data_IF_911047175962
#
_entry.id   IF_911047175962
#
_cell.length_a   1.000
_cell.length_b   1.000
_cell.length_c   1.000
_cell.angle_alpha   90.00
_cell.angle_beta   90.00
_cell.angle_gamma   90.00
#
_symmetry.space_group_name_H-M   'P 1'
#
loop_
_entity.id
_entity.type
_entity.pdbx_description
1 polymer ?
#
# COMPACT_ATOMS: atom_id res chain seq x y z
N UNK A 1 -74.02 7.87 -8.49
CA UNK A 1 -72.54 7.35 -9.50
C UNK A 1 -71.38 7.76 -9.08
N UNK A 2 -70.84 8.33 -7.75
CA UNK A 2 -69.91 8.39 -6.82
C UNK A 2 -68.91 7.05 -6.37
N UNK A 3 -70.29 5.49 -5.98
CA UNK A 3 -69.80 4.51 -5.83
C UNK A 3 -69.21 3.21 -7.11
N UNK A 4 -69.97 3.38 -8.52
CA UNK A 4 -69.63 2.97 -9.07
C UNK A 4 -68.09 3.45 -10.13
N UNK A 5 -67.64 4.79 -9.60
CA UNK A 5 -66.45 5.13 -10.09
C UNK A 5 -65.40 4.64 -9.67
N UNK A 6 -65.72 4.76 -8.07
CA UNK A 6 -64.50 4.54 -7.09
C UNK A 6 -64.04 2.94 -7.06
N UNK A 7 -65.04 1.81 -7.37
CA UNK A 7 -65.15 0.45 -7.67
C UNK A 7 -64.05 0.77 -9.03
N UNK A 8 -64.28 1.36 -9.95
CA UNK A 8 -63.74 1.16 -11.18
C UNK A 8 -61.92 1.27 -11.36
N UNK A 9 -61.98 2.68 -10.37
CA UNK A 9 -60.22 3.45 -9.87
C UNK A 9 -60.10 2.53 -8.61
N UNK A 10 -60.55 1.33 -7.87
CA UNK A 10 -59.91 0.27 -7.14
C UNK A 10 -59.46 -0.55 -8.21
N UNK A 11 -60.08 -1.30 -8.78
CA UNK A 11 -59.98 -2.09 -9.78
C UNK A 11 -58.75 -2.17 -10.66
N UNK A 12 -58.67 -0.86 -10.48
CA UNK A 12 -57.29 -0.10 -11.87
C UNK A 12 -55.71 -0.14 -11.24
N UNK A 13 -56.06 0.21 -9.72
CA UNK A 13 -55.16 0.24 -8.62
C UNK A 13 -54.95 -0.98 -8.37
N UNK A 14 -55.39 -1.92 -8.57
CA UNK A 14 -55.11 -3.50 -8.23
C UNK A 14 -54.50 -3.97 -9.60
N UNK A 15 -54.92 -3.63 -10.19
CA UNK A 15 -54.34 -4.53 -11.44
C UNK A 15 -53.12 -3.77 -11.62
N UNK A 16 -52.99 -2.44 -11.32
CA UNK A 16 -51.41 -2.01 -11.34
C UNK A 16 -50.51 -2.79 -10.54
N UNK A 17 -50.75 -2.91 -9.27
CA UNK A 17 -50.25 -3.31 -8.20
C UNK A 17 -50.07 -4.86 -8.04
N UNK A 18 -51.02 -5.60 -9.16
CA UNK A 18 -51.01 -7.11 -9.21
C UNK A 18 -49.82 -7.06 -10.43
N UNK A 19 -50.02 -6.52 -11.29
CA UNK A 19 -48.92 -6.18 -12.44
C UNK A 19 -47.17 -5.87 -12.43
N UNK A 20 -47.69 -4.83 -11.02
CA UNK A 20 -46.50 -4.72 -10.84
C UNK A 20 -45.09 -5.56 -9.77
N UNK A 21 -46.45 -6.06 -9.06
CA UNK A 21 -45.34 -7.28 -8.21
C UNK A 21 -45.25 -8.51 -9.25
N UNK A 22 -45.89 -9.08 -10.21
CA UNK A 22 -45.56 -9.62 -10.84
C UNK A 22 -43.74 -9.72 -11.94
N UNK A 23 -43.99 -8.62 -12.12
CA UNK A 23 -42.89 -7.94 -12.79
C UNK A 23 -41.44 -8.15 -11.50
N UNK A 24 -41.77 -7.40 -10.33
CA UNK A 24 -40.41 -7.50 -9.29
C UNK A 24 -40.38 -9.48 -9.36
N UNK A 25 -41.02 -10.39 -9.34
CA UNK A 25 -40.70 -11.61 -8.87
C UNK A 25 -40.25 -12.20 -10.49
N UNK A 26 -40.44 -11.53 -11.31
CA UNK A 26 -39.94 -12.14 -12.50
C UNK A 26 -38.01 -11.76 -12.96
N UNK A 27 -38.14 -10.57 -13.09
CA UNK A 27 -36.89 -9.89 -12.95
C UNK A 27 -35.65 -10.65 -12.51
N UNK A 28 -34.57 -11.02 -13.35
CA UNK A 28 -33.16 -11.32 -13.08
C UNK A 28 -32.14 -10.03 -13.53
N UNK A 29 -31.52 -9.44 -11.57
CA UNK A 29 -30.36 -9.29 -12.07
C UNK A 29 -29.64 -9.43 -12.67
N UNK A 30 -29.21 -8.04 -13.50
CA UNK A 30 -27.72 -8.36 -14.54
C UNK A 30 -26.98 -8.48 -13.25
N UNK A 31 -25.49 -9.53 -13.60
CA UNK A 31 -24.23 -9.99 -13.04
C UNK A 31 -23.34 -8.84 -13.19
N UNK A 32 -22.22 -8.13 -13.03
CA UNK A 32 -21.32 -7.42 -13.72
C UNK A 32 -20.32 -9.21 -14.08
N UNK A 33 -19.89 -8.94 -15.15
CA UNK A 33 -19.02 -10.98 -15.76
C UNK A 33 -18.35 -10.23 -16.72
N UNK A 34 -16.72 -10.54 -16.82
CA UNK A 34 -15.76 -9.94 -17.40
C UNK A 34 -15.93 -10.84 -18.59
N UNK A 35 -16.73 -10.73 -19.86
CA UNK A 35 -16.73 -11.83 -20.48
C UNK A 35 -15.23 -12.23 -21.06
N UNK A 36 -14.14 -11.60 -21.46
CA UNK A 36 -12.47 -12.36 -21.55
C UNK A 36 -12.52 -11.27 -20.19
N UNK A 37 -11.47 -11.77 -19.30
CA UNK A 37 -10.84 -11.04 -18.55
C UNK A 37 -9.50 -11.16 -18.53
N UNK A 38 -8.49 -10.32 -19.14
CA UNK A 38 -7.39 -10.87 -19.39
C UNK A 38 -6.10 -12.08 -18.48
N UNK A 39 -6.67 -11.61 -17.10
CA UNK A 39 -6.30 -12.04 -16.04
C UNK A 39 -7.82 -12.99 -15.16
N UNK A 40 -7.69 -14.21 -14.39
CA UNK A 40 -8.25 -14.51 -13.85
C UNK A 40 -7.29 -15.54 -13.14
N UNK A 41 -7.46 -14.88 -11.08
CA UNK A 41 -6.26 -15.44 -10.36
C UNK A 41 -7.09 -15.76 -9.05
N UNK A 42 -6.59 -16.78 -8.55
CA UNK A 42 -6.66 -17.29 -7.20
C UNK A 42 -5.60 -17.16 -6.10
N UNK A 43 -5.77 -17.02 -4.93
CA UNK A 43 -4.83 -17.43 -3.77
C UNK A 43 -3.98 -18.07 -3.65
N UNK A 44 -2.75 -17.55 -3.67
CA UNK A 44 -1.57 -18.19 -3.52
C UNK A 44 -1.14 -18.65 -5.22
N UNK A 45 -1.35 -18.27 -6.12
CA UNK A 45 -1.34 -18.17 -7.61
C UNK A 45 -0.03 -17.12 -8.02
N UNK A 46 0.32 -17.25 -9.07
CA UNK A 46 1.76 -16.17 -9.59
C UNK A 46 1.19 -15.99 -11.15
N UNK A 47 1.49 -14.67 -11.38
CA UNK A 47 1.46 -14.01 -12.88
C UNK A 47 2.25 -13.44 -13.41
N UNK A 48 2.49 -13.40 -14.37
CA UNK A 48 3.36 -12.24 -15.20
C UNK A 48 2.53 -11.17 -15.66
N UNK A 49 2.28 -9.95 -15.60
CA UNK A 49 2.24 -8.91 -16.14
C UNK A 49 3.18 -7.68 -16.47
N UNK A 50 3.17 -7.58 -17.69
CA UNK A 50 3.81 -6.49 -18.06
C UNK A 50 5.69 -6.90 -18.30
N UNK A 51 5.84 -8.22 -18.14
CA UNK A 51 7.13 -9.00 -17.65
C UNK A 51 7.67 -9.43 -16.24
N UNK A 52 7.18 -8.61 -14.89
CA UNK A 52 7.31 -8.98 -14.11
C UNK A 52 5.82 -9.78 -13.06
N UNK A 53 6.93 -10.74 -12.82
CA UNK A 53 6.25 -12.10 -11.83
C UNK A 53 5.55 -11.58 -10.62
N UNK A 54 4.28 -11.74 -10.45
CA UNK A 54 3.53 -11.33 -9.37
C UNK A 54 2.72 -12.59 -8.85
N UNK A 55 3.23 -12.30 -7.29
CA UNK A 55 2.72 -13.27 -6.35
C UNK A 55 1.49 -12.82 -5.50
N UNK A 56 0.45 -13.40 -5.75
CA UNK A 56 -1.36 -13.04 -4.81
C UNK A 56 -1.26 -13.49 -3.66
N UNK A 57 -0.50 -13.29 -2.91
CA UNK A 57 -1.15 -13.86 -1.32
C UNK A 57 -2.42 -13.70 -0.93
N UNK A 58 -3.05 -13.07 -1.24
CA UNK A 58 -4.17 -12.62 -0.68
C UNK A 58 -5.09 -12.35 -1.56
N UNK A 59 -6.14 -13.53 -1.97
CA UNK A 59 -7.61 -12.24 -2.41
C UNK A 59 -8.52 -13.03 -2.00
N UNK A 60 -9.56 -11.96 -1.03
CA UNK A 60 -10.53 -11.65 -0.36
C UNK A 60 -11.99 -10.95 -0.97
N UNK A 61 -13.10 -10.84 -0.83
CA UNK A 61 -14.41 -10.53 -1.45
C UNK A 61 -14.24 -9.24 -1.84
N UNK A 62 -13.16 -8.56 -1.44
CA UNK A 62 -13.13 -6.80 -1.63
C UNK A 62 -12.11 -6.75 -2.22
N UNK A 63 -10.81 -7.27 -1.94
CA UNK A 63 -9.59 -6.76 -2.46
C UNK A 63 -8.79 -7.88 -2.60
N UNK A 64 -7.54 -7.67 -3.35
CA UNK A 64 -6.40 -8.62 -3.66
C UNK A 64 -5.25 -8.33 -3.53
N UNK A 65 -4.05 -8.89 -3.04
CA UNK A 65 -2.69 -8.55 -2.72
C UNK A 65 -1.68 -8.96 -3.08
N UNK A 66 -1.28 -8.56 -4.26
CA UNK A 66 -0.13 -9.03 -5.18
C UNK A 66 1.66 -8.56 -4.58
N UNK A 67 2.58 -9.45 -4.60
CA UNK A 67 3.77 -9.17 -4.07
C UNK A 67 4.31 -9.19 -5.56
N UNK A 68 5.87 -8.54 -5.78
CA UNK A 68 6.82 -8.81 -6.54
C UNK A 68 8.10 -8.49 -6.12
N UNK A 69 9.29 -8.98 -7.02
CA UNK A 69 10.46 -8.91 -5.85
C UNK A 69 10.99 -8.07 -7.13
N UNK A 70 11.67 -7.06 -6.45
CA UNK A 70 12.66 -6.68 -7.05
C UNK A 70 14.74 -6.60 -6.90
N UNK A 71 14.71 -7.58 -7.49
CA UNK A 71 16.08 -8.15 -7.35
C UNK A 71 17.05 -6.90 -7.06
N UNK A 72 16.97 -5.78 -7.61
CA UNK A 72 17.99 -4.60 -7.97
C UNK A 72 17.83 -3.48 -7.09
N UNK A 73 16.60 -3.17 -6.39
CA UNK A 73 16.22 -2.08 -5.76
C UNK A 73 17.63 -1.35 -4.90
N UNK A 74 17.26 -0.05 -5.34
CA UNK A 74 18.35 0.54 -4.54
C UNK A 74 18.24 1.15 -3.33
N UNK A 75 19.10 0.96 -2.03
CA UNK A 75 19.32 1.22 -1.02
C UNK A 75 20.24 2.16 -0.59
N UNK A 76 20.10 3.44 0.06
CA UNK A 76 21.12 4.39 0.67
C UNK A 76 20.78 4.83 2.01
N UNK A 77 22.00 4.92 3.21
CA UNK A 77 22.38 5.52 4.01
C UNK A 77 22.86 6.53 3.69
N UNK A 78 23.04 7.26 4.97
CA UNK A 78 23.05 8.66 5.10
C UNK A 78 24.37 8.55 6.18
N UNK A 79 25.65 9.05 6.28
CA UNK A 79 26.60 9.58 7.32
C UNK A 79 26.60 11.16 8.01
N UNK A 80 26.46 11.45 8.93
CA UNK A 80 26.48 12.69 9.18
C UNK A 80 28.29 12.98 9.53
N UNK A 81 28.69 14.23 9.22
CA UNK A 81 29.60 14.69 9.39
C UNK A 81 30.28 14.16 10.97
N UNK A 82 30.93 13.66 11.89
CA UNK A 82 31.70 13.94 12.53
C UNK A 82 30.76 12.54 13.53
N UNK A 83 29.34 11.97 12.82
CA UNK A 83 29.02 10.34 13.61
C UNK A 83 29.81 9.85 13.57
N UNK A 84 29.64 8.80 14.21
CA UNK A 84 30.50 7.28 14.00
C UNK A 84 29.87 6.43 13.65
N UNK A 85 30.35 5.42 12.69
CA UNK A 85 29.47 4.41 11.88
C UNK A 85 30.59 3.38 12.01
N UNK A 86 30.02 2.48 11.88
CA UNK A 86 30.82 0.50 12.09
C UNK A 86 30.96 0.31 10.54
N UNK A 87 32.15 -0.06 10.18
CA UNK A 87 33.01 -0.32 9.17
C UNK A 87 34.03 -1.29 9.71
N UNK A 88 33.76 -2.31 8.71
CA UNK A 88 34.54 -3.91 9.14
C UNK A 88 34.89 -4.41 10.58
N UNK A 89 33.76 -4.03 11.28
CA UNK A 89 33.34 -4.93 12.68
C UNK A 89 34.44 -3.61 13.93
N UNK A 90 34.70 -2.17 13.29
CA UNK A 90 35.13 -1.41 13.71
C UNK A 90 34.23 0.06 13.54
N UNK A 91 34.73 0.90 14.83
CA UNK A 91 33.81 2.36 14.58
C UNK A 91 34.96 3.22 14.39
N UNK A 92 34.52 4.37 13.09
CA UNK A 92 35.37 5.59 12.85
C UNK A 92 34.21 6.61 12.76
N UNK A 93 34.81 7.41 13.10
CA UNK A 93 34.16 9.03 12.81
C UNK A 93 34.45 9.29 11.62
N UNK A 94 33.43 10.03 10.93
CA UNK A 94 33.44 10.72 9.50
C UNK A 94 33.97 11.85 9.47
N UNK A 95 34.80 12.32 8.69
CA UNK A 95 35.25 13.38 8.28
C UNK A 95 35.40 13.85 6.73
N UNK A 96 34.36 15.04 6.51
CA UNK A 96 34.66 15.66 4.73
C UNK A 96 35.99 16.25 4.73
N UNK A 97 36.53 15.94 3.93
CA UNK A 97 38.08 16.47 3.87
C UNK A 97 37.85 18.09 2.66
N UNK A 98 36.96 17.34 1.60
CA UNK A 98 36.87 17.93 0.35
C UNK A 98 35.17 17.91 -0.44
N UNK A 99 34.37 17.95 0.08
CA UNK A 99 32.74 17.93 -0.67
C UNK A 99 32.99 18.58 -2.12
N UNK A 100 34.08 19.26 -2.80
CA UNK A 100 33.43 19.51 -4.03
C UNK A 100 34.39 18.27 -5.17
N UNK A 101 35.11 17.66 -4.33
CA UNK A 101 35.83 16.35 -5.06
C UNK A 101 35.14 15.17 -4.73
N UNK A 102 34.06 15.15 -3.66
CA UNK A 102 33.59 13.96 -3.64
C UNK A 102 34.62 13.38 -2.21
N UNK A 103 35.41 14.12 -1.80
CA UNK A 103 36.60 13.13 -0.81
C UNK A 103 35.88 13.42 0.89
N UNK A 104 36.00 12.22 1.59
CA UNK A 104 35.55 12.21 3.20
C UNK A 104 37.38 11.40 3.75
N UNK A 105 36.85 11.30 4.95
CA UNK A 105 37.96 10.35 5.94
C UNK A 105 36.75 9.54 6.76
N UNK A 106 37.33 8.39 7.11
CA UNK A 106 37.21 7.39 8.45
C UNK A 106 38.29 7.48 9.18
N UNK A 107 37.99 8.13 10.58
CA UNK A 107 39.23 8.14 11.68
C UNK A 107 38.67 7.28 12.89
N UNK A 108 39.36 6.35 13.02
CA UNK A 108 38.93 5.45 14.37
C UNK A 108 38.69 6.22 15.62
N UNK A 109 37.71 5.47 15.85
CA UNK A 109 37.51 5.82 17.22
C UNK A 109 37.81 5.57 17.98
N UNK A 110 38.88 5.99 18.67
CA UNK A 110 40.11 5.16 19.85
C UNK A 110 39.43 5.36 21.20
N UNK A 111 39.54 4.07 21.93
CA UNK A 111 39.35 4.33 23.78
C UNK A 111 40.22 4.38 24.10
N UNK A 112 40.33 4.52 25.63
CA UNK A 112 41.23 4.33 26.71
C UNK A 112 40.62 3.16 27.16
N UNK A 113 41.63 1.97 27.51
CA UNK A 113 41.10 0.58 28.41
C UNK A 113 41.30 0.73 29.94
N UNK A 114 41.86 1.73 30.47
CA UNK A 114 42.71 1.99 31.91
C UNK A 114 42.00 3.49 32.02
N UNK A 115 41.42 3.99 33.51
CA UNK A 115 40.97 5.13 34.53
C UNK A 115 41.79 6.14 33.63
N UNK A 116 40.66 7.17 33.74
CA UNK A 116 41.54 8.75 32.94
C UNK A 116 41.77 10.11 34.17
N UNK A 117 42.19 10.89 34.03
CA UNK A 117 42.47 12.27 34.76
C UNK A 117 42.38 13.04 34.04
N UNK A 118 41.76 14.31 34.41
CA UNK A 118 41.37 15.91 33.47
C UNK A 118 42.22 16.80 34.89
N UNK A 119 43.93 17.02 33.90
CA UNK A 119 44.48 17.76 34.54
C UNK A 119 44.34 19.18 33.57
N UNK A 120 44.50 20.68 33.92
CA UNK A 120 44.43 21.46 32.98
C UNK A 120 44.24 21.67 31.80
N UNK A 121 42.90 20.79 31.83
CA UNK A 121 42.55 20.83 30.34
C UNK A 121 43.11 19.64 29.60
N UNK A 122 44.06 18.86 29.92
CA UNK A 122 44.31 17.82 29.21
C UNK A 122 44.17 16.24 29.84
N UNK A 123 43.69 15.69 29.36
CA UNK A 123 42.97 13.92 29.77
C UNK A 123 44.40 13.12 29.77
N UNK A 124 44.65 12.79 31.10
CA UNK A 124 46.17 11.70 31.29
C UNK A 124 45.57 10.66 31.60
N UNK A 125 45.86 9.38 31.47
CA UNK A 125 45.79 8.13 31.44
C UNK A 125 46.59 8.05 32.29
N UNK A 126 46.13 7.04 33.52
CA UNK A 126 46.62 6.71 34.81
C UNK A 126 47.28 4.76 34.60
N UNK A 127 48.37 5.08 34.33
CA UNK A 127 49.63 3.85 34.19
C UNK A 127 50.31 3.40 35.02
N UNK A 128 49.76 2.36 35.67
CA UNK A 128 50.36 1.91 36.70
C UNK A 128 51.75 1.25 37.12
N UNK A 129 53.04 1.66 38.09
CA UNK A 129 54.40 1.07 37.88
C UNK A 129 54.68 0.60 38.92
N UNK A 130 54.34 -0.57 39.13
CA UNK A 130 55.07 -1.20 40.66
C UNK A 130 53.81 -0.44 41.99
N UNK A 131 54.61 0.02 43.01
CA UNK A 131 53.72 0.73 43.61
C UNK A 131 53.23 2.01 43.46
N UNK A 132 53.80 2.68 42.11
CA UNK A 132 53.15 3.97 41.84
C UNK A 132 53.18 4.09 40.78
N UNK A 133 52.18 5.40 40.36
CA UNK A 133 51.17 5.40 38.87
C UNK A 133 52.17 6.82 38.68
N UNK A 134 52.39 6.66 37.32
CA UNK A 134 52.43 7.60 36.03
C UNK A 134 51.64 7.95 35.15
N UNK A 135 51.39 9.26 34.97
CA UNK A 135 50.50 10.48 33.79
C UNK A 135 50.62 10.44 33.02
N UNK A 136 50.57 9.51 32.10
CA UNK A 136 50.69 9.57 30.35
C UNK A 136 49.69 10.61 30.02
N UNK A 137 49.85 11.80 28.93
CA UNK A 137 48.75 12.15 28.54
C UNK A 137 47.94 11.24 27.09
N UNK A 138 46.95 11.56 27.17
CA UNK A 138 45.88 10.35 26.44
C UNK A 138 46.41 10.35 25.00
N UNK A 139 47.31 11.57 23.48
CA UNK A 139 47.71 11.51 23.18
C UNK A 139 48.42 10.63 23.08
N UNK A 140 49.79 10.36 24.07
CA UNK A 140 50.57 9.61 24.36
C UNK A 140 50.77 8.64 24.47
N UNK A 141 49.24 8.12 24.99
CA UNK A 141 48.81 6.88 25.55
C UNK A 141 48.77 5.92 24.31
N UNK A 142 47.79 6.90 23.56
CA UNK A 142 47.00 5.68 22.21
C UNK A 142 47.86 5.58 21.38
N UNK A 143 48.05 4.79 20.47
CA UNK A 143 48.73 4.93 18.90
C UNK A 143 48.35 5.63 18.24
N UNK A 144 49.29 5.77 16.64
CA UNK A 144 47.90 6.43 15.88
C UNK A 144 46.89 6.06 14.96
N UNK A 145 45.90 6.56 15.08
CA UNK A 145 45.03 6.36 14.45
C UNK A 145 44.40 6.11 13.15
N UNK A 146 44.15 4.81 12.85
CA UNK A 146 43.69 4.11 11.24
C UNK A 146 42.85 5.59 10.81
N UNK A 147 43.05 5.53 9.77
CA UNK A 147 42.91 6.42 9.06
C UNK A 147 42.18 6.21 7.38
N UNK A 148 40.94 5.94 7.09
CA UNK A 148 40.42 5.08 5.58
C UNK A 148 39.84 6.21 4.66
N UNK A 149 40.95 6.35 3.61
CA UNK A 149 40.26 7.73 2.94
C UNK A 149 39.50 7.37 1.22
N UNK A 150 38.22 7.77 1.12
CA UNK A 150 37.57 7.11 0.30
C UNK A 150 36.83 8.90 -0.08
N UNK A 151 36.50 8.23 -1.87
CA UNK A 151 36.36 9.14 -2.83
C UNK A 151 34.59 8.82 -3.57
N UNK A 152 33.69 9.29 -4.10
CA UNK A 152 32.63 9.19 -4.75
C UNK A 152 33.01 8.27 -5.46
N UNK A 153 32.32 7.38 -5.59
CA UNK A 153 32.56 5.82 -6.61
C UNK A 153 33.68 4.66 -5.58
N UNK A 154 34.05 4.90 -4.84
CA UNK A 154 35.20 3.93 -3.87
C UNK A 154 33.80 2.93 -3.24
N UNK A 155 34.16 1.81 -2.96
CA UNK A 155 33.77 0.75 -2.11
C UNK A 155 33.90 0.69 -0.75
N UNK A 156 33.20 0.40 0.06
CA UNK A 156 33.15 0.45 1.62
C UNK A 156 32.39 -0.50 2.02
N UNK A 157 33.47 -1.67 3.02
CA UNK A 157 32.31 -2.85 3.56
C UNK A 157 31.80 -1.65 4.95
N UNK A 158 30.43 -1.85 4.60
CA UNK A 158 29.61 -0.93 5.64
C UNK A 158 29.05 -2.51 6.46
N UNK A 159 28.86 -2.27 7.68
CA UNK A 159 28.77 -3.67 9.15
C UNK A 159 27.30 -3.40 8.97
N UNK A 160 26.85 -4.48 8.56
CA UNK A 160 24.99 -4.91 8.45
C UNK A 160 24.54 -5.00 7.28
N UNK A 161 25.38 -4.81 6.42
CA UNK A 161 24.95 -4.97 4.82
C UNK A 161 26.18 -5.80 4.05
N UNK A 162 25.67 -6.95 3.92
CA UNK A 162 26.51 -8.05 2.91
C UNK A 162 26.61 -7.61 1.70
N UNK A 163 25.77 -6.91 0.92
CA UNK A 163 25.74 -6.73 -0.71
C UNK A 163 27.17 -5.41 -0.77
N UNK A 164 27.64 -5.35 -2.16
CA UNK A 164 28.33 -4.26 -2.05
C UNK A 164 28.37 -2.49 -2.06
N UNK A 165 28.86 -2.00 -1.37
CA UNK A 165 28.17 -0.69 -0.47
C UNK A 165 29.13 0.03 -1.38
N UNK A 166 28.67 1.21 -2.17
CA UNK A 166 29.90 2.42 -2.74
C UNK A 166 29.31 3.92 -2.22
N UNK A 167 30.02 4.75 -2.33
CA UNK A 167 30.02 6.16 -1.74
C UNK A 167 29.31 6.68 -3.42
N UNK A 168 28.05 7.11 -2.61
CA UNK A 168 27.07 7.57 -3.89
C UNK A 168 27.59 9.13 -4.09
N UNK A 169 27.92 9.83 -2.92
CA UNK A 169 27.83 11.33 -2.60
C UNK A 169 28.13 11.75 -1.54
N UNK A 170 29.20 12.86 -1.57
CA UNK A 170 29.53 13.57 -0.09
C UNK A 170 29.40 15.18 -0.25
N UNK A 171 28.84 15.70 0.70
CA UNK A 171 28.12 16.86 1.08
C UNK A 171 29.22 17.45 1.86
N UNK A 172 29.17 18.70 1.99
CA UNK A 172 29.95 19.33 3.11
C UNK A 172 29.75 19.17 4.78
N UNK A 173 27.98 18.62 4.76
CA UNK A 173 28.30 17.84 6.02
C UNK A 173 27.41 16.19 5.95
N UNK A 174 27.50 15.51 5.15
CA UNK A 174 26.86 14.10 5.42
C UNK A 174 27.71 13.82 3.85
N UNK A 175 28.20 12.25 4.25
CA UNK A 175 28.68 11.13 3.17
C UNK A 175 27.58 10.44 2.96
N UNK A 176 26.83 10.04 1.57
CA UNK A 176 26.00 8.89 1.24
C UNK A 176 26.35 7.92 0.79
N UNK A 177 26.67 6.98 0.77
CA UNK A 177 26.55 5.08 0.53
C UNK A 177 25.54 4.46 0.16
N UNK A 178 25.27 4.12 -1.10
CA UNK A 178 24.56 3.18 -1.98
C UNK A 178 24.90 1.42 -1.74
N UNK A 179 23.84 0.69 -1.77
CA UNK A 179 24.19 -0.73 -2.13
C UNK A 179 23.00 -1.26 -3.08
N UNK A 180 22.56 -2.18 -3.82
CA UNK A 180 22.01 -2.27 -4.62
C UNK A 180 21.21 -4.06 -3.64
N UNK A 181 20.09 -4.41 -3.06
CA UNK A 181 19.82 -5.99 -2.69
C UNK A 181 18.19 -6.11 -2.74
N UNK A 182 17.78 -7.21 -3.10
CA UNK A 182 16.09 -7.42 -3.14
C UNK A 182 14.88 -6.64 -2.42
N UNK A 183 14.08 -6.19 -3.12
CA UNK A 183 12.53 -5.89 -2.70
C UNK A 183 11.86 -6.35 -2.46
N UNK A 184 11.08 -7.18 -2.21
CA UNK A 184 9.26 -7.66 -2.01
C UNK A 184 9.15 -5.89 -2.04
N UNK A 185 8.09 -5.90 -3.39
CA UNK A 185 6.75 -4.59 -3.30
C UNK A 185 5.68 -5.22 -3.16
N UNK A 186 4.88 -4.75 -2.73
CA UNK A 186 3.29 -5.22 -2.65
C UNK A 186 2.57 -4.20 -3.68
N UNK A 187 1.66 -4.55 -3.89
CA UNK A 187 0.37 -4.10 -4.82
C UNK A 187 -0.85 -4.68 -4.21
N UNK A 188 -1.78 -3.71 -4.25
CA UNK A 188 -3.15 -3.67 -3.63
C UNK A 188 -4.23 -3.74 -4.92
N UNK A 189 -5.28 -4.48 -5.19
CA UNK A 189 -6.11 -4.14 -5.73
C UNK A 189 -7.75 -4.47 -5.39
N UNK A 190 -8.40 -3.16 -5.78
CA UNK A 190 -9.57 -3.09 -5.10
C UNK A 190 -10.73 -3.46 -5.87
N UNK A 191 -11.79 -4.24 -5.29
CA UNK A 191 -12.88 -5.09 -6.55
C UNK A 191 -13.79 -2.90 -6.97
N UNK A 192 -13.26 -2.80 -8.18
CA UNK A 192 -13.83 -2.01 -8.63
C UNK A 192 -12.96 -0.79 -9.30
N UNK A 193 -11.91 -0.77 -8.23
CA UNK A 193 -10.91 -0.35 -8.56
C UNK A 193 -10.10 -0.44 -9.61
N UNK A 194 -9.31 0.71 -10.21
CA UNK A 194 -8.24 0.47 -11.58
C UNK A 194 -6.91 0.60 -10.79
N UNK A 195 -5.74 -0.56 -11.02
CA UNK A 195 -4.87 -0.03 -10.64
C UNK A 195 -3.67 -0.16 -11.37
N UNK A 196 -2.74 0.54 -11.72
CA UNK A 196 -1.69 0.94 -12.46
C UNK A 196 -0.87 -0.23 -12.26
N UNK A 197 -0.51 -1.25 -13.38
CA UNK A 197 0.76 -2.24 -12.83
C UNK A 197 1.55 -1.92 -13.91
N UNK A 198 3.23 -1.25 -13.12
CA UNK A 198 3.81 -0.58 -14.50
C UNK A 198 3.00 0.14 -15.18
N UNK A 199 2.92 0.07 -16.91
CA UNK A 199 2.40 0.97 -17.59
C UNK A 199 1.03 0.84 -18.05
N UNK A 200 0.42 -0.25 -17.98
CA UNK A 200 -1.00 -0.68 -17.58
C UNK A 200 -1.94 -0.82 -16.79
N UNK A 201 -3.19 0.10 -16.86
CA UNK A 201 -4.35 0.34 -16.01
C UNK A 201 -5.46 -0.87 -15.97
N UNK A 202 -5.22 -1.63 -14.87
CA UNK A 202 -6.18 -2.82 -14.94
C UNK A 202 -7.32 -2.65 -13.85
N UNK A 203 -8.20 -2.85 -13.97
CA UNK A 203 -9.69 -2.56 -13.48
C UNK A 203 -10.10 -4.09 -12.95
N UNK A 204 -9.82 -4.02 -11.84
CA UNK A 204 -10.08 -4.91 -10.71
C UNK A 204 -11.53 -5.67 -10.45
N UNK A 205 -12.38 -7.12 -10.85
CA UNK A 205 -13.28 -7.38 -10.20
C UNK A 205 -13.15 -8.48 -9.23
N UNK A 206 -13.67 -8.73 -8.56
CA UNK A 206 -13.76 -10.02 -7.60
C UNK A 206 -15.11 -10.60 -7.19
N UNK A 207 -14.97 -11.92 -8.03
CA UNK A 207 -16.32 -12.70 -7.88
C UNK A 207 -15.99 -13.85 -6.80
N UNK A 208 -17.33 -14.74 -6.27
CA UNK A 208 -17.26 -15.74 -6.24
C UNK A 208 -17.14 -16.86 -6.98
N UNK A 209 -15.54 -17.88 -7.08
CA UNK A 209 -15.91 -18.90 -7.74
C UNK A 209 -16.10 -19.91 -8.08
N UNK A 210 -16.09 -21.05 -8.85
CA UNK A 210 -17.55 -22.28 -8.38
C UNK A 210 -17.01 -23.14 -7.53
N UNK A 211 -16.19 -23.06 -6.48
CA UNK A 211 -15.79 -23.38 -5.47
C UNK A 211 -16.29 -22.77 -4.36
N UNK A 212 -16.50 -21.86 -4.33
CA UNK A 212 -16.97 -20.79 -3.04
C UNK A 212 -15.61 -19.78 -2.85
N UNK A 213 -14.44 -19.49 -3.47
CA UNK A 213 -13.43 -19.12 -2.76
C UNK A 213 -13.32 -17.96 -4.15
N UNK A 214 -13.17 -17.03 -3.79
CA UNK A 214 -12.76 -15.61 -4.65
C UNK A 214 -11.98 -15.35 -5.47
N UNK A 215 -12.40 -15.42 -6.49
CA UNK A 215 -11.70 -15.01 -8.10
C UNK A 215 -11.13 -13.76 -7.90
N UNK A 216 -9.74 -13.07 -8.18
CA UNK A 216 -9.88 -11.71 -9.02
C UNK A 216 -9.41 -12.01 -10.02
N UNK A 217 -10.71 -10.95 -11.30
CA UNK A 217 -10.53 -10.95 -12.61
C UNK A 217 -9.86 -9.30 -12.49
N UNK A 218 -8.98 -9.11 -13.63
CA UNK A 218 -8.04 -8.30 -14.35
C UNK A 218 -8.34 -7.99 -15.72
N UNK A 219 -9.07 -6.66 -15.58
CA UNK A 219 -9.36 -6.31 -17.30
C UNK A 219 -8.85 -5.44 -17.99
N UNK A 220 -8.40 -4.81 -18.86
CA UNK A 220 -8.11 -3.58 -19.44
C UNK A 220 -9.41 -2.71 -20.15
N UNK A 221 -10.26 -3.68 -20.33
CA UNK A 221 -11.33 -2.99 -21.19
C UNK A 221 -12.36 -2.25 -19.52
N UNK A 222 -12.09 -0.90 -19.31
CA UNK A 222 -12.72 -0.53 -18.63
C UNK A 222 -14.30 0.34 -18.79
N UNK A 223 -14.70 0.14 -20.35
CA UNK A 223 -16.10 0.65 -21.01
C UNK A 223 -16.66 -0.51 -20.56
N UNK A 224 -16.35 -1.67 -20.94
CA UNK A 224 -17.70 -2.94 -21.01
C UNK A 224 -17.70 -3.23 -19.14
N UNK A 225 -16.73 -2.85 -18.54
CA UNK A 225 -16.62 -2.99 -17.01
C UNK A 225 -18.00 -1.85 -16.50
N UNK A 226 -17.79 -0.84 -16.54
CA UNK A 226 -18.68 0.37 -16.62
C UNK A 226 -19.58 0.06 -17.08
N UNK A 227 -20.11 -0.71 -18.17
CA UNK A 227 -21.54 -0.42 -18.54
C UNK A 227 -22.11 -1.64 -17.91
N UNK A 228 -21.68 -2.59 -17.60
CA UNK A 228 -22.27 -4.02 -16.61
C UNK A 228 -22.41 -3.22 -15.48
N UNK A 229 -21.87 -2.35 -14.69
CA UNK A 229 -22.54 -1.37 -13.41
C UNK A 229 -23.14 -0.74 -14.02
N UNK A 230 -23.36 0.28 -14.43
CA UNK A 230 -24.63 1.00 -14.85
C UNK A 230 -26.04 0.25 -15.15
N UNK A 231 -25.67 -1.15 -16.45
CA UNK A 231 -26.89 -2.06 -16.08
C UNK A 231 -27.41 -2.56 -14.86
N UNK A 232 -26.59 -2.33 -13.85
CA UNK A 232 -27.11 -3.03 -12.34
C UNK A 232 -27.47 -1.81 -11.36
N UNK A 233 -27.18 -0.90 -11.66
CA UNK A 233 -27.47 0.37 -11.02
C UNK A 233 -29.42 0.92 -12.01
N UNK A 234 -29.20 0.68 -12.62
CA UNK A 234 -30.40 1.04 -13.65
C UNK A 234 -31.51 0.25 -14.03
N UNK A 235 -31.09 -1.18 -13.23
CA UNK A 235 -32.16 -2.26 -12.83
C UNK A 235 -32.53 -1.95 -11.46
N UNK A 236 -31.60 -2.07 -10.87
CA UNK A 236 -32.09 -1.21 -9.39
C UNK A 236 -33.10 -0.29 -9.25
N UNK A 237 -32.92 0.73 -10.10
CA UNK A 237 -33.58 2.29 -10.06
C UNK A 237 -35.10 1.47 -10.60
N UNK A 238 -35.07 0.97 -11.85
CA UNK A 238 -35.98 0.27 -12.14
C UNK A 238 -37.17 -0.23 -10.85
N UNK A 239 -36.63 -1.56 -10.56
CA UNK A 239 -36.87 -2.16 -9.10
C UNK A 239 -37.51 -1.28 -8.09
N UNK A 240 -37.03 -0.34 -8.08
CA UNK A 240 -37.44 0.85 -6.29
C UNK A 240 -38.58 1.39 -7.26
N UNK A 241 -38.31 1.71 -8.40
CA UNK A 241 -39.56 2.34 -9.47
C UNK A 241 -40.98 1.33 -8.72
N UNK A 242 -41.05 0.58 -9.96
CA UNK A 242 -41.86 -0.58 -9.16
C UNK A 242 -42.14 -0.61 -7.80
N UNK A 243 -41.63 -0.94 -6.98
CA UNK A 243 -41.60 -1.02 -5.72
C UNK A 243 -42.66 -0.07 -5.26
N UNK A 244 -42.41 1.23 -5.47
CA UNK A 244 -43.16 2.77 -5.41
C UNK A 244 -44.16 2.51 -6.00
N UNK A 245 -44.48 2.17 -7.06
CA UNK A 245 -45.88 1.94 -7.85
C UNK A 245 -46.65 0.77 -7.00
N UNK A 246 -46.22 0.11 -6.97
CA UNK A 246 -46.76 -1.29 -5.80
C UNK A 246 -47.07 -0.66 -4.70
N UNK A 247 -46.25 -0.22 -4.02
CA UNK A 247 -47.00 0.28 -2.79
C UNK A 247 -47.98 1.56 -2.61
N UNK A 248 -47.77 2.61 -3.79
CA UNK A 248 -48.64 3.70 -3.94
C UNK A 248 -50.50 3.56 -4.30
N UNK A 249 -50.35 2.47 -5.14
CA UNK A 249 -51.53 2.36 -5.81
C UNK A 249 -51.93 1.23 -4.85
N UNK A 250 -51.42 0.57 -4.03
CA UNK A 250 -52.02 -0.55 -2.92
C UNK A 250 -52.60 0.36 -1.86
N UNK A 251 -52.02 1.90 -1.55
CA UNK A 251 -52.35 2.73 -0.63
C UNK A 251 -53.57 3.09 -1.12
N UNK A 252 -53.49 3.66 -2.41
CA UNK A 252 -54.73 4.21 -3.44
C UNK A 252 -55.55 3.62 -3.38
N UNK A 253 -55.96 2.30 -3.53
CA UNK A 253 -56.54 1.29 -3.38
C UNK A 253 -57.53 1.20 -1.88
N UNK A 254 -56.60 1.24 -1.20
CA UNK A 254 -57.20 1.61 0.20
C UNK A 254 -57.54 2.61 1.00
N UNK A 255 -57.48 3.92 0.71
CA UNK A 255 -57.87 4.68 0.60
C UNK A 255 -59.29 5.59 -0.02
N UNK A 256 -59.58 4.73 -1.11
CA UNK A 256 -60.52 4.90 -1.65
C UNK A 256 -61.57 3.67 -1.57
N UNK A 257 -61.14 2.49 -0.53
CA UNK A 257 -62.33 1.85 0.45
C UNK A 257 -62.69 2.85 1.53
N UNK A 258 -61.94 3.59 2.04
CA UNK A 258 -61.57 3.71 3.08
C UNK A 258 -62.83 5.38 2.94
N UNK A 259 -62.53 6.32 1.85
CA UNK A 259 -63.72 7.59 1.61
C UNK A 259 -64.78 6.68 0.97
N UNK A 260 -65.03 5.69 0.36
CA UNK A 260 -66.49 5.23 -0.12
C UNK A 260 -67.25 4.50 1.14
N UNK A 261 -66.36 4.12 2.45
CA UNK A 261 -67.53 4.25 3.51
C UNK A 261 -67.63 5.61 4.50
N UNK A 262 -67.02 7.25 4.44
CA UNK A 262 -67.40 8.08 4.92
C UNK A 262 -68.25 7.90 5.26
N UNK A 263 -69.11 8.65 5.93
CA UNK A 263 -71.05 9.12 6.06
C UNK A 263 -70.72 10.58 5.18
N UNK A 264 -71.78 10.35 4.31
CA UNK A 264 -72.03 11.55 3.43
C UNK A 264 -72.30 13.05 4.12
N UNK A 265 -71.65 13.48 4.09
CA UNK A 265 -72.14 14.80 5.55
C UNK A 265 -73.22 16.00 3.93
N UNK A 266 -74.25 15.52 4.09
CA UNK A 266 -75.30 16.47 3.45
C UNK A 266 -76.20 16.92 5.11
#
# INVERSE_FOLDING_TARGET
MQRRAAVVSVAIFLVFAVGSYTLLGAAEQPSVSLDDPEYSITQGEQRVMSGTEYTFSEVSAQSATATWENESARYTETWSANDSVAVSGQNYTVRVTNASVGAFELREVQSVDRPTVERNGTTYVIVPEGETQTLVPREEYLPEQDVLAFSVGDAVTYDGNDNETAVASVSESAVTVEWFAPRTNELEFGSGETTEVQDTEYTAYIESGSSGEPVLELTTDHEDYASDVEAQEYFAERMDGLRGVTIFSGAAAVLLVMFSFLPSRY
#
